data_IF_045860730824
#
_entry.id   IF_045860730824
#
_cell.length_a   1.000
_cell.length_b   1.000
_cell.length_c   1.000
_cell.angle_alpha   90.00
_cell.angle_beta   90.00
_cell.angle_gamma   90.00
#
_symmetry.space_group_name_H-M   'P 1'
#
loop_
_entity.id
_entity.type
_entity.pdbx_description
1 polymer ?
#
# COMPACT_ATOMS: atom_id res chain seq x y z
N UNK A 1 -30.88 -1.57 9.53
CA UNK A 1 -30.64 -1.39 8.17
C UNK A 1 -29.09 -0.59 8.84
N UNK A 2 -27.59 -0.58 8.60
CA UNK A 2 -26.80 -0.27 9.09
C UNK A 2 -26.46 0.81 8.74
N UNK A 3 -26.30 1.77 9.60
CA UNK A 3 -25.80 3.01 9.15
C UNK A 3 -24.56 3.72 8.74
N UNK A 4 -23.35 2.17 8.40
CA UNK A 4 -22.35 2.62 8.27
C UNK A 4 -22.39 1.77 6.65
N UNK A 5 -22.35 2.20 6.09
CA UNK A 5 -22.22 2.27 4.08
C UNK A 5 -21.25 0.69 4.32
N UNK A 6 -21.27 -0.02 2.73
CA UNK A 6 -20.75 -1.43 2.68
C UNK A 6 -19.36 -1.01 3.40
N UNK A 7 -18.56 -1.89 4.27
CA UNK A 7 -17.05 -1.93 4.92
C UNK A 7 -16.27 -1.95 3.87
N UNK A 8 -15.41 -0.86 3.07
CA UNK A 8 -14.63 -0.86 2.49
C UNK A 8 -13.36 -2.27 3.09
N UNK A 9 -12.96 -3.36 1.83
CA UNK A 9 -11.96 -4.25 2.59
C UNK A 9 -10.39 -3.74 2.74
N UNK A 10 -9.97 -4.06 3.71
CA UNK A 10 -9.45 -3.32 4.19
C UNK A 10 -7.77 -3.29 3.11
N UNK A 11 -6.78 -2.49 2.47
CA UNK A 11 -5.67 -2.39 1.69
C UNK A 11 -5.11 -1.09 1.49
N UNK A 12 -4.74 -1.10 0.31
CA UNK A 12 -4.32 0.45 0.18
C UNK A 12 -4.62 0.81 -1.17
N UNK A 13 -5.64 1.75 -1.56
CA UNK A 13 -6.34 1.96 -2.37
C UNK A 13 -6.05 2.96 -3.32
N UNK A 14 -6.21 3.10 -4.79
CA UNK A 14 -5.67 4.04 -5.29
C UNK A 14 -5.15 5.58 -5.49
N UNK A 15 -6.29 6.01 -4.18
CA UNK A 15 -6.16 7.15 -3.96
C UNK A 15 -5.02 7.39 -2.59
N UNK A 16 -4.86 6.19 -1.81
CA UNK A 16 -3.75 5.93 -1.28
C UNK A 16 -2.77 6.01 -1.38
N UNK A 17 -2.14 5.73 -2.73
CA UNK A 17 -0.96 5.38 -3.30
C UNK A 17 0.22 6.49 -3.30
N UNK A 18 -1.54 7.76 -3.88
CA UNK A 18 -0.24 9.37 -4.13
C UNK A 18 0.47 9.34 -2.77
N UNK A 19 -0.44 9.25 -1.44
CA UNK A 19 0.08 9.49 -0.38
C UNK A 19 1.21 8.61 0.19
N UNK A 20 0.92 7.58 -0.54
CA UNK A 20 2.05 6.51 0.10
C UNK A 20 3.20 6.58 -0.39
N UNK A 21 3.48 7.30 -1.67
CA UNK A 21 4.78 7.77 -2.02
C UNK A 21 5.25 8.92 -1.38
N UNK A 22 5.08 10.00 -0.98
CA UNK A 22 5.59 10.84 0.30
C UNK A 22 5.71 10.35 0.96
N UNK A 23 4.55 9.39 2.14
CA UNK A 23 4.97 8.50 2.99
C UNK A 23 6.68 7.55 2.93
N UNK A 24 6.86 6.81 2.16
CA UNK A 24 7.91 6.58 1.99
C UNK A 24 9.16 7.64 1.62
N UNK A 25 9.12 8.13 0.66
CA UNK A 25 9.83 9.40 0.62
C UNK A 25 10.84 10.48 2.09
N UNK A 26 9.84 9.95 3.38
CA UNK A 26 9.79 11.20 4.41
C UNK A 26 10.56 10.01 5.09
N UNK A 27 11.47 8.96 4.81
CA UNK A 27 12.16 8.51 5.42
C UNK A 27 13.53 8.93 5.86
N UNK A 28 13.88 8.76 7.15
CA UNK A 28 15.37 9.86 7.96
C UNK A 28 16.37 8.39 8.14
N UNK A 29 17.79 9.18 8.31
CA UNK A 29 19.02 8.08 8.27
C UNK A 29 18.42 6.90 7.79
N UNK A 30 18.80 5.89 8.49
CA UNK A 30 19.04 4.13 7.82
C UNK A 30 17.34 4.00 7.17
N UNK A 31 16.41 4.65 7.50
CA UNK A 31 15.32 4.09 7.19
C UNK A 31 14.75 5.10 5.82
N UNK A 32 15.87 6.23 5.42
CA UNK A 32 16.09 6.42 4.10
C UNK A 32 15.78 5.95 2.54
N UNK A 33 14.90 5.73 1.83
CA UNK A 33 14.64 5.72 0.58
C UNK A 33 15.81 6.21 -0.32
N UNK A 34 16.20 5.63 -1.74
CA UNK A 34 16.30 6.34 -2.64
C UNK A 34 15.30 6.67 -3.60
N UNK A 35 15.00 7.68 -4.29
CA UNK A 35 13.89 7.79 -5.35
C UNK A 35 13.84 6.73 -6.39
N UNK A 36 15.05 6.10 -6.59
CA UNK A 36 14.53 4.93 -7.36
C UNK A 36 13.91 3.41 -6.80
N UNK A 37 14.48 3.40 -5.24
CA UNK A 37 13.69 2.64 -4.44
C UNK A 37 12.13 2.75 -4.31
N UNK A 38 11.69 3.87 -4.09
CA UNK A 38 10.84 4.38 -3.84
C UNK A 38 9.75 4.50 -5.30
N UNK A 39 10.56 4.98 -6.47
CA UNK A 39 9.80 4.66 -8.10
C UNK A 39 9.27 3.33 -8.16
N UNK A 40 9.99 2.37 -7.94
CA UNK A 40 10.18 0.57 -7.98
C UNK A 40 8.92 0.33 -7.57
N UNK A 41 9.09 0.88 -6.17
CA UNK A 41 8.06 0.40 -5.21
C UNK A 41 6.80 1.23 -5.60
N UNK A 42 6.75 2.00 -6.28
CA UNK A 42 5.35 2.45 -6.21
C UNK A 42 4.75 1.83 -8.27
N UNK A 43 5.63 1.36 -8.75
CA UNK A 43 5.60 0.37 -9.90
C UNK A 43 4.59 -0.40 -9.83
N UNK A 44 5.57 -1.55 -8.91
CA UNK A 44 5.10 -2.72 -8.14
C UNK A 44 3.67 -2.62 -7.15
N UNK A 45 3.44 -1.80 -6.96
CA UNK A 45 1.90 -1.10 -5.86
C UNK A 45 0.67 -0.92 -7.38
N UNK A 46 1.42 -0.13 -8.58
CA UNK A 46 0.34 0.16 -9.35
C UNK A 46 0.13 -1.25 -10.14
N UNK A 47 1.31 -1.88 -10.46
CA UNK A 47 0.60 -3.61 -11.41
C UNK A 47 0.07 -3.84 -10.26
N UNK A 48 -0.13 -4.24 -8.68
CA UNK A 48 -0.51 -5.07 -7.55
C UNK A 48 -2.10 -4.54 -8.47
N UNK A 49 -2.35 -3.42 -7.94
CA UNK A 49 -3.65 -2.70 -7.83
C UNK A 49 -4.49 -2.63 -9.63
N UNK A 50 -3.52 -3.04 -10.46
CA UNK A 50 -4.22 -3.12 -11.85
C UNK A 50 -4.57 -4.29 -12.44
N UNK A 51 -4.51 -5.29 -10.67
CA UNK A 51 -4.57 -6.97 -11.32
C UNK A 51 -6.20 -7.18 -11.06
N UNK A 52 -6.85 -7.79 -11.81
CA UNK A 52 -8.30 -7.72 -11.90
C UNK A 52 -8.87 -9.05 -10.66
N UNK A 53 -8.63 -8.94 -9.47
CA UNK A 53 -8.44 -9.34 -8.10
C UNK A 53 -10.35 -9.61 -7.94
N UNK A 54 -10.60 -11.17 -7.92
CA UNK A 54 -11.98 -11.05 -7.44
C UNK A 54 -12.45 -10.28 -5.99
N UNK A 55 -11.46 -9.67 -5.64
CA UNK A 55 -11.93 -8.62 -4.42
C UNK A 55 -12.10 -6.97 -4.76
N UNK A 56 -11.67 -7.02 -6.14
CA UNK A 56 -11.89 -5.91 -6.71
C UNK A 56 -13.63 -5.90 -7.64
N UNK A 57 -13.46 -6.99 -8.44
CA UNK A 57 -14.94 -7.12 -8.94
C UNK A 57 -16.53 -7.13 -7.65
N UNK A 58 -15.42 -7.97 -6.68
CA UNK A 58 -17.01 -7.91 -5.39
C UNK A 58 -17.56 -6.74 -5.15
N UNK A 59 -16.20 -5.54 -5.15
CA UNK A 59 -16.60 -3.82 -4.42
C UNK A 59 -16.35 -3.06 -5.02
N UNK A 60 -16.20 -3.19 -6.25
CA UNK A 60 -16.03 -1.82 -7.57
C UNK A 60 -14.41 -1.39 -6.68
N UNK A 61 -13.77 -1.28 -5.84
CA UNK A 61 -12.86 -0.87 -5.30
C UNK A 61 -11.05 -1.48 -5.23
N UNK A 62 -10.30 -0.26 -6.51
CA UNK A 62 -9.26 -0.87 -6.23
C UNK A 62 -8.24 -0.14 -5.81
N UNK A 63 -7.54 -1.68 -5.00
CA UNK A 63 -6.86 -1.63 -3.97
C UNK A 63 -6.12 -2.69 -4.39
N UNK A 64 -4.55 -2.71 -3.06
CA UNK A 64 -3.58 -3.33 -3.22
C UNK A 64 -4.13 -4.20 -1.69
N UNK A 65 -3.71 -5.46 -1.64
CA UNK A 65 -4.11 -6.50 -0.36
C UNK A 65 -2.66 -6.59 0.16
N UNK A 66 -3.07 -7.23 1.69
CA UNK A 66 -2.39 -7.08 2.27
C UNK A 66 -1.13 -8.28 1.82
N UNK A 67 -2.02 -9.23 1.29
CA UNK A 67 -1.09 -10.55 0.40
C UNK A 67 -0.03 -9.82 -0.67
N UNK A 68 -0.69 -8.60 -1.09
CA UNK A 68 0.19 -8.25 -2.66
C UNK A 68 1.11 -7.45 -1.62
N UNK A 69 0.71 -6.64 -0.85
CA UNK A 69 1.92 -6.01 -0.13
C UNK A 69 3.33 -6.51 0.50
N UNK A 70 2.36 -7.80 1.13
CA UNK A 70 3.45 -8.66 1.65
C UNK A 70 4.56 -9.34 0.21
N UNK A 71 4.09 -9.46 -1.02
CA UNK A 71 4.37 -9.70 -2.12
C UNK A 71 5.30 -8.90 -2.35
N UNK A 72 4.91 -7.61 -2.53
CA UNK A 72 5.80 -6.66 -3.04
C UNK A 72 7.11 -6.36 -1.67
N UNK A 73 6.82 -6.15 -0.56
CA UNK A 73 8.02 -6.50 0.15
C UNK A 73 8.99 -7.29 0.39
N UNK A 74 8.52 -8.81 -0.42
CA UNK A 74 9.55 -9.92 -0.84
C UNK A 74 10.77 -9.85 -2.12
N UNK A 75 9.62 -8.88 -3.10
CA UNK A 75 10.48 -8.70 -4.15
C UNK A 75 11.19 -7.04 -4.25
N UNK A 76 11.54 -6.42 -3.13
CA UNK A 76 12.31 -5.50 -3.12
C UNK A 76 12.99 -5.87 -1.59
N UNK A 77 12.79 -6.73 -1.40
CA UNK A 77 13.81 -7.18 -0.11
C UNK A 77 15.75 -7.05 -0.38
N UNK A 78 15.95 -7.42 -1.56
CA UNK A 78 17.64 -7.52 -1.95
C UNK A 78 17.56 -6.62 -2.30
N UNK A 79 16.83 -5.50 -2.78
CA UNK A 79 17.27 -4.52 -3.11
C UNK A 79 17.21 -3.46 -2.44
N UNK A 80 17.26 -3.67 -0.86
CA UNK A 80 17.04 -2.59 0.18
C UNK A 80 17.84 -3.29 1.26
N UNK A 81 18.38 -2.05 2.87
CA UNK A 81 18.58 -2.99 3.87
C UNK A 81 17.25 -3.22 4.23
N UNK A 82 17.84 -4.58 5.75
CA UNK A 82 16.73 -4.66 6.38
C UNK A 82 15.78 -3.74 7.09
N UNK A 83 16.75 -2.58 7.81
CA UNK A 83 15.76 -1.70 8.23
C UNK A 83 15.10 -0.37 7.69
N UNK A 84 15.17 -0.38 5.64
CA UNK A 84 14.30 0.49 4.91
C UNK A 84 13.28 -0.71 4.53
N UNK A 85 13.64 -2.08 5.10
CA UNK A 85 12.63 -2.88 4.43
C UNK A 85 11.92 -3.07 5.85
N UNK A 86 12.04 -2.92 7.24
CA UNK A 86 11.45 -2.67 8.24
C UNK A 86 10.94 -1.36 8.42
N UNK A 87 10.96 -0.31 7.00
CA UNK A 87 10.23 1.22 7.46
C UNK A 87 9.12 0.91 5.86
N UNK A 88 9.12 -0.03 5.18
CA UNK A 88 8.28 -0.15 4.48
C UNK A 88 7.34 -1.16 4.38
N UNK A 89 7.59 -1.70 5.60
CA UNK A 89 6.52 -2.45 5.76
C UNK A 89 5.40 -1.70 6.75
N UNK A 90 5.97 -0.81 7.55
CA UNK A 90 5.36 -0.51 8.73
C UNK A 90 4.58 0.83 7.82
N UNK A 91 4.87 1.30 7.01
CA UNK A 91 4.04 2.38 5.75
C UNK A 91 3.26 1.64 5.67
N UNK A 92 3.40 0.07 4.93
CA UNK A 92 1.90 -0.82 4.26
C UNK A 92 1.07 -0.76 5.40
N UNK A 93 1.44 -1.40 6.21
CA UNK A 93 0.51 -1.51 7.74
C UNK A 93 -0.06 -0.55 7.86
N UNK A 94 0.39 1.02 7.91
CA UNK A 94 -0.31 1.83 8.39
C UNK A 94 -1.59 2.19 7.45
N UNK A 95 -1.17 1.99 6.11
CA UNK A 95 -2.37 2.23 5.00
C UNK A 95 -3.50 1.47 4.85
N UNK A 96 -3.07 -0.14 5.28
CA UNK A 96 -3.69 -0.85 5.00
C UNK A 96 -5.08 -1.20 6.39
N UNK A 97 -4.65 -1.01 7.31
CA UNK A 97 -4.69 -1.21 8.61
C UNK A 97 -6.14 0.29 8.62
N UNK A 98 -5.71 1.01 7.99
CA UNK A 98 -6.72 2.15 8.20
C UNK A 98 -8.02 1.53 8.33
N UNK A 99 -9.28 2.31 9.05
CA UNK A 99 -10.43 2.09 8.96
C UNK A 99 -11.32 3.03 7.89
N UNK A 100 -11.27 2.15 6.47
CA UNK A 100 -12.32 3.22 5.76
C UNK A 100 -13.35 3.43 5.32
N UNK A 101 -13.97 4.60 5.82
CA UNK A 101 -15.51 4.81 6.02
C UNK A 101 -15.92 5.38 4.56
N UNK A 102 -17.01 4.70 3.65
CA UNK A 102 -17.52 5.58 2.67
C UNK A 102 -17.85 6.97 3.07
N UNK A 103 -17.26 7.98 2.39
CA UNK A 103 -17.35 9.17 2.62
C UNK A 103 -16.20 10.35 3.53
N UNK A 104 -15.35 9.59 4.00
CA UNK A 104 -14.60 10.48 4.69
C UNK A 104 -13.08 10.17 4.75
N UNK A 105 -12.55 10.75 3.99
CA UNK A 105 -10.84 10.25 3.88
C UNK A 105 -10.32 10.21 5.38
#
# INVERSE_FOLDING_TARGET
MSLFGPSIPKGITKKEALYLRGRLMAGRGAEKLTSLAVERIMELVDMAMDSDTYAERANNVQQVSAEEAARIEKNIADDISTTQQAYVRRIFQEFIDKNKVPGLF
#
